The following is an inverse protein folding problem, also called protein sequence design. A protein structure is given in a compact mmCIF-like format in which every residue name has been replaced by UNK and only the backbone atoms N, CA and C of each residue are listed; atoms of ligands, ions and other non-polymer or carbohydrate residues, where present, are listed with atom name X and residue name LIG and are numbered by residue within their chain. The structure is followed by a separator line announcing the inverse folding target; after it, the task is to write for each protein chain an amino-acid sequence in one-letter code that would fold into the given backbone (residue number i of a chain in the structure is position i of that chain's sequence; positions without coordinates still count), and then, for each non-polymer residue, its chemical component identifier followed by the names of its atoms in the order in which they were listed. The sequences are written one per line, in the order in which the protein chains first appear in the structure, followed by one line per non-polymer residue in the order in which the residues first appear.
data_IF_875156900039
#
_entry.id   IF_875156900039
#
_cell.length_a   1.000
_cell.length_b   1.000
_cell.length_c   1.000
_cell.angle_alpha   90.00
_cell.angle_beta   90.00
_cell.angle_gamma   90.00
#
_symmetry.space_group_name_H-M   'P 1'
#
loop_
_entity.id
_entity.type
_entity.pdbx_description
1 polymer ?
#
# COMPACT_ATOMS: atom_id res chain seq x y z
N UNK A 1 -22.27 5.45 2.43
CA UNK A 1 -22.06 3.81 1.94
C UNK A 1 -21.02 4.03 2.03
N UNK A 2 -20.14 2.63 2.78
CA UNK A 2 -19.13 2.37 2.74
C UNK A 2 -18.29 1.60 1.50
N UNK A 3 -17.03 2.06 1.42
CA UNK A 3 -16.60 1.76 0.16
C UNK A 3 -16.16 -0.26 0.32
N UNK A 4 -16.68 -1.03 -0.77
CA UNK A 4 -15.75 -1.91 -1.00
C UNK A 4 -14.34 -2.85 -0.23
N UNK A 5 -13.57 -1.43 -0.65
CA UNK A 5 -12.12 -1.64 -0.55
C UNK A 5 -12.13 -1.38 0.86
N UNK A 6 -10.89 -1.76 1.53
CA UNK A 6 -10.37 -0.96 2.59
C UNK A 6 -9.49 0.15 2.67
N UNK A 7 -9.09 1.05 3.65
CA UNK A 7 -8.40 2.09 3.50
C UNK A 7 -7.00 2.18 3.55
N UNK A 8 -6.32 2.14 2.60
CA UNK A 8 -4.86 2.10 3.13
C UNK A 8 -4.27 3.43 3.80
N UNK A 9 -3.70 3.66 4.62
CA UNK A 9 -3.13 5.09 5.00
C UNK A 9 -1.42 4.98 4.76
N UNK A 10 -1.16 5.85 4.51
CA UNK A 10 0.32 6.71 3.96
C UNK A 10 0.76 7.84 4.76
N UNK A 11 2.41 7.58 4.45
CA UNK A 11 3.15 8.90 5.04
C UNK A 11 3.37 9.20 3.48
N UNK A 12 3.97 10.22 3.31
CA UNK A 12 4.28 10.25 1.96
C UNK A 12 5.33 11.66 2.21
N UNK A 13 6.81 11.82 1.69
CA UNK A 13 7.59 12.71 2.47
C UNK A 13 8.40 12.93 0.87
N UNK A 14 8.98 14.09 1.53
CA UNK A 14 10.65 14.13 0.71
C UNK A 14 11.67 14.36 1.63
N UNK A 15 12.81 13.01 0.81
CA UNK A 15 14.01 13.38 1.45
C UNK A 15 15.53 13.89 0.36
N UNK A 16 16.30 14.59 0.47
CA UNK A 16 16.96 14.85 -0.51
C UNK A 16 16.11 14.72 -2.15
N UNK A 17 16.64 13.90 -2.92
CA UNK A 17 15.99 14.23 -3.94
C UNK A 17 15.22 13.28 -4.49
N UNK A 18 14.66 12.73 -3.16
CA UNK A 18 13.35 11.50 -3.53
C UNK A 18 12.15 11.71 -2.93
N UNK A 19 11.26 11.35 -3.46
CA UNK A 19 10.02 11.30 -2.42
C UNK A 19 10.01 9.58 -2.31
N UNK A 20 9.28 9.61 -0.87
CA UNK A 20 8.80 8.35 0.12
C UNK A 20 7.47 8.44 -0.04
N UNK A 21 7.09 6.89 -0.33
CA UNK A 21 5.31 6.66 0.42
C UNK A 21 5.82 4.96 1.36
N UNK A 22 5.13 5.28 2.39
CA UNK A 22 5.00 4.63 3.22
C UNK A 22 3.72 3.99 3.38
N UNK A 23 3.63 2.98 4.20
CA UNK A 23 2.24 2.49 4.60
C UNK A 23 2.43 1.12 5.36
N UNK A 24 1.33 1.22 6.33
CA UNK A 24 1.64 -0.34 6.86
C UNK A 24 0.47 -1.40 6.71
N UNK A 25 0.83 -2.05 5.76
CA UNK A 25 0.35 -3.10 5.53
C UNK A 25 0.58 -4.80 5.81
N UNK A 26 0.13 -4.73 7.46
CA UNK A 26 0.32 -5.84 7.85
C UNK A 26 -0.59 -7.08 7.47
N UNK A 27 0.14 -8.42 7.20
CA UNK A 27 -0.91 -9.40 6.87
C UNK A 27 -0.88 -9.44 5.41
N UNK A 28 -0.51 -8.83 4.26
CA UNK A 28 0.22 -8.58 3.09
C UNK A 28 1.50 -9.24 2.69
N UNK A 29 1.20 -10.24 1.77
CA UNK A 29 2.49 -11.15 1.20
C UNK A 29 2.84 -10.14 0.20
N UNK A 30 4.19 -10.05 -0.38
CA UNK A 30 4.69 -9.57 -1.85
C UNK A 30 3.76 -10.02 -2.84
N UNK A 31 2.89 -11.37 -2.85
CA UNK A 31 2.25 -11.91 -4.31
C UNK A 31 0.89 -11.45 -4.14
N UNK A 32 0.39 -10.91 -2.91
CA UNK A 32 -0.99 -10.41 -3.00
C UNK A 32 -1.50 -8.97 -3.11
N UNK A 33 0.18 -8.71 -3.34
CA UNK A 33 0.45 -6.79 -3.69
C UNK A 33 0.56 -6.62 -4.83
N UNK A 34 0.07 -5.04 -5.23
CA UNK A 34 0.56 -4.73 -7.22
C UNK A 34 0.31 -3.29 -6.64
N UNK A 35 1.53 -2.62 -7.85
CA UNK A 35 2.25 -1.58 -7.02
C UNK A 35 2.64 -0.88 -8.83
N UNK A 36 1.76 0.27 -9.15
CA UNK A 36 1.71 0.65 -10.09
C UNK A 36 2.17 2.33 -10.18
N UNK A 37 3.07 2.60 -11.18
CA UNK A 37 4.00 3.85 -10.74
C UNK A 37 3.82 4.66 -12.16
N UNK A 38 3.55 5.69 -11.68
CA UNK A 38 3.51 6.76 -12.97
C UNK A 38 4.17 7.78 -12.55
N UNK A 39 4.83 8.89 -13.99
CA UNK A 39 5.91 10.05 -13.17
C UNK A 39 4.96 10.72 -12.47
N UNK A 40 3.53 10.68 -11.76
CA UNK A 40 2.76 11.24 -11.28
C UNK A 40 1.71 11.11 -10.17
N UNK A 41 1.85 9.85 -10.48
CA UNK A 41 1.07 9.22 -9.42
C UNK A 41 1.63 7.71 -8.70
N UNK A 42 0.93 7.11 -7.04
CA UNK A 42 1.67 5.77 -6.95
C UNK A 42 -0.08 5.05 -7.32
N UNK A 43 -0.47 4.10 -7.44
CA UNK A 43 -1.67 3.11 -6.91
C UNK A 43 -0.68 1.94 -6.24
N UNK A 44 -1.51 1.85 -5.26
CA UNK A 44 -1.39 0.59 -4.46
C UNK A 44 -2.41 0.25 -4.34
N UNK A 45 -2.29 -1.47 -4.76
CA UNK A 45 -3.46 -2.61 -4.40
C UNK A 45 -3.02 -4.09 -3.85
N UNK A 46 -4.40 -4.25 -3.11
CA UNK A 46 -3.72 -5.76 -2.46
C UNK A 46 -4.74 -6.30 -2.20
N UNK A 47 -4.64 -7.87 -1.54
CA UNK A 47 -5.56 -8.13 -1.15
C UNK A 47 -4.83 -8.55 0.23
N UNK A 48 -5.85 -8.42 1.63
CA UNK A 48 -5.66 -8.96 2.83
C UNK A 48 -6.10 -10.12 3.43
N UNK A 49 -5.72 -11.51 3.41
CA UNK A 49 -6.45 -12.68 3.35
C UNK A 49 -6.30 -13.05 4.62
N UNK A 50 -7.10 -13.73 5.50
CA UNK A 50 -7.47 -14.15 6.08
C UNK A 50 -6.87 -15.83 6.01
N UNK A 51 -5.70 -15.99 6.79
CA UNK A 51 -5.30 -17.55 6.71
C UNK A 51 -6.12 -18.39 7.12
N UNK A 52 -6.58 -18.02 8.87
CA UNK A 52 -7.15 -19.36 9.73
C UNK A 52 -8.74 -19.14 9.02
N UNK A 53 -9.29 -19.79 8.33
CA UNK A 53 -10.70 -19.92 8.46
C UNK A 53 -11.09 -20.83 8.44
N UNK A 54 -11.40 -20.76 10.09
CA UNK A 54 -12.65 -21.52 10.49
C UNK A 54 -13.84 -21.19 10.53
N UNK A 55 -14.73 -22.15 10.47
CA UNK A 55 -16.35 -22.09 10.23
C UNK A 55 -17.08 -21.50 10.99
N UNK A 56 -16.67 -22.48 12.13
CA UNK A 56 -17.33 -21.80 13.02
C UNK A 56 -17.33 -20.84 14.68
N UNK A 57 -16.30 -20.10 13.56
CA UNK A 57 -16.08 -19.21 14.89
C UNK A 57 -17.40 -18.06 15.00
N UNK A 58 -17.56 -17.66 16.54
CA UNK A 58 -18.54 -16.29 16.48
C UNK A 58 -18.07 -15.22 17.14
N UNK A 59 -17.59 -14.25 16.12
CA UNK A 59 -17.27 -12.97 16.65
C UNK A 59 -17.65 -12.29 17.94
N UNK A 60 -16.91 -11.79 19.07
CA UNK A 60 -17.59 -11.03 19.62
C UNK A 60 -17.27 -9.43 19.34
N UNK A 61 -16.04 -9.24 18.64
CA UNK A 61 -15.73 -7.98 18.22
C UNK A 61 -15.23 -8.46 16.47
N UNK A 62 -15.31 -7.55 15.60
CA UNK A 62 -14.85 -7.53 14.66
C UNK A 62 -14.17 -6.74 13.99
N UNK A 63 -13.18 -6.20 13.80
CA UNK A 63 -12.72 -5.04 13.67
C UNK A 63 -11.35 -4.72 12.43
N UNK A 64 -10.81 -6.04 12.64
CA UNK A 64 -10.23 -6.46 11.62
C UNK A 64 -10.41 -6.44 10.28
N UNK A 65 -10.03 -5.98 9.13
CA UNK A 65 -10.58 -6.00 7.43
C UNK A 65 -9.85 -6.88 6.84
N UNK A 66 -10.37 -7.30 6.14
CA UNK A 66 -10.04 -8.88 5.31
C UNK A 66 -10.34 -8.14 3.98
N UNK A 67 -9.32 -8.51 3.22
CA UNK A 67 -10.09 -8.04 1.60
C UNK A 67 -9.46 -6.99 1.02
N UNK A 68 -9.77 -7.08 0.05
CA UNK A 68 -8.81 -5.85 -1.18
C UNK A 68 -8.95 -4.92 -0.20
N UNK A 69 -7.66 -3.83 -0.82
CA UNK A 69 -7.47 -2.42 -0.46
C UNK A 69 -7.11 -2.05 -1.85
N UNK A 70 -7.38 -0.70 -1.72
CA UNK A 70 -6.66 0.04 -2.91
C UNK A 70 -6.45 1.93 -2.28
N UNK A 71 -5.08 1.94 -3.11
CA UNK A 71 -5.22 3.56 -2.70
C UNK A 71 -4.57 4.29 -3.72
N UNK A 72 -4.84 4.93 -4.39
CA UNK A 72 -4.23 5.80 -5.36
C UNK A 72 -3.57 7.31 -4.56
N UNK A 73 -2.31 7.36 -5.31
CA UNK A 73 -1.74 8.53 -4.92
C UNK A 73 -1.33 9.57 -5.79
N UNK A 74 -1.96 10.82 -5.56
CA UNK A 74 -1.00 11.96 -6.64
C UNK A 74 0.02 12.73 -6.40
N UNK A 75 1.32 12.77 -6.93
CA UNK A 75 2.57 12.90 -6.20
C UNK A 75 3.08 14.66 -6.35
N UNK A 76 3.57 14.83 -5.51
CA UNK A 76 3.15 16.64 -5.60
C UNK A 76 4.09 17.24 -6.68
N UNK A 77 6.04 16.04 -7.39
CA UNK A 77 6.19 16.88 -8.30
C UNK A 77 6.50 15.43 -8.74
N UNK A 78 6.62 15.60 -9.93
CA UNK A 78 7.26 14.07 -11.17
C UNK A 78 8.22 13.60 -10.63
N UNK A 79 8.00 12.14 -11.03
CA UNK A 79 9.08 11.37 -10.35
C UNK A 79 9.82 10.29 -11.82
N UNK A 80 10.97 9.99 -11.53
CA UNK A 80 10.99 8.72 -12.22
C UNK A 80 11.19 7.55 -12.04
N UNK A 81 9.46 7.34 -12.70
CA UNK A 81 8.84 5.87 -12.58
C UNK A 81 9.88 4.64 -12.91
N UNK A 82 11.06 4.75 -13.58
CA UNK A 82 11.92 3.31 -14.01
C UNK A 82 12.55 3.49 -13.12
N UNK A 83 13.07 4.50 -12.01
CA UNK A 83 14.05 3.77 -11.11
C UNK A 83 13.51 3.92 -9.59
N UNK A 84 12.07 3.61 -9.51
CA UNK A 84 11.77 3.24 -8.33
C UNK A 84 11.86 2.21 -7.69
N UNK A 85 11.74 2.52 -6.60
CA UNK A 85 12.47 0.86 -5.45
C UNK A 85 10.69 0.81 -4.62
N UNK A 86 10.46 -0.46 -4.41
CA UNK A 86 9.60 -1.04 -3.14
C UNK A 86 10.46 -1.71 -2.35
N UNK A 87 9.88 -1.52 -1.38
CA UNK A 87 10.61 -2.92 -0.41
C UNK A 87 8.96 -3.10 0.59
N UNK A 88 8.85 -4.43 0.87
CA UNK A 88 7.88 -4.75 1.72
C UNK A 88 8.75 -5.86 2.76
N UNK A 89 8.92 -4.75 4.38
CA UNK A 89 9.57 -5.55 5.23
C UNK A 89 8.82 -5.00 6.51
N UNK A 90 8.56 -6.40 7.41
CA UNK A 90 7.85 -6.21 8.96
C UNK A 90 6.59 -5.75 8.55
N UNK A 91 5.96 -5.74 7.37
CA UNK A 91 4.37 -5.13 7.47
C UNK A 91 4.27 -3.55 6.82
N UNK A 92 5.89 -3.22 6.54
CA UNK A 92 5.90 -1.45 6.16
C UNK A 92 6.29 -1.44 4.92
N UNK A 93 5.49 -1.38 4.00
CA UNK A 93 5.57 -1.07 2.34
C UNK A 93 6.14 0.54 2.07
N UNK A 94 7.66 0.43 1.68
CA UNK A 94 8.49 1.59 1.68
C UNK A 94 9.23 1.62 -0.35
N UNK A 95 8.10 2.52 -0.81
CA UNK A 95 8.38 2.89 -2.12
C UNK A 95 9.38 4.40 -2.65
N UNK A 96 10.50 4.35 -3.28
CA UNK A 96 11.22 5.03 -2.54
C UNK A 96 11.42 6.00 -4.49
N UNK A 97 11.17 7.18 -4.45
CA UNK A 97 10.92 7.26 -6.03
C UNK A 97 11.69 9.09 -6.36
N UNK A 98 12.43 8.50 -7.38
CA UNK A 98 13.69 9.53 -7.14
C UNK A 98 12.95 10.58 -8.28
N UNK A 99 13.18 12.30 -7.84
CA UNK A 99 12.34 13.19 -8.65
C UNK A 99 12.96 13.19 -9.81
N UNK A 100 12.33 13.63 -11.02
CA UNK A 100 12.80 13.77 -12.25
C UNK A 100 13.82 14.59 -12.43
N UNK A 101 14.21 15.44 -11.61
CA UNK A 101 14.99 16.73 -11.73
C UNK A 101 15.57 17.22 -10.25
#
# INVERSE_FOLDING_TARGET
MRDQNGILTLDVFQKDNKIVVKSAIAGVGGKDLDISITNDSVTITGTRKEEDQEKNKNYFYQELYWGQFSRKVILPEEVNADAAKATLKNGILTIVLPKLK
#
